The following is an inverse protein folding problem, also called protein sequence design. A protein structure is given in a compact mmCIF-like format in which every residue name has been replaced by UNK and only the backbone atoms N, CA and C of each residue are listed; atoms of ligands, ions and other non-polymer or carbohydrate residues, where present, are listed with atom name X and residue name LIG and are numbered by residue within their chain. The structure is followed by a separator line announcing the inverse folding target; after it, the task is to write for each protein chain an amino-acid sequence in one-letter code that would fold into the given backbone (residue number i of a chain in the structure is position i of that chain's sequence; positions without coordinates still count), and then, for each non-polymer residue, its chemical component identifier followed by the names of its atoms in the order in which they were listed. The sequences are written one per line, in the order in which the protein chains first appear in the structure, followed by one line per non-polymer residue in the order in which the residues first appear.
data_IF_878347884428
#
_entry.id   IF_878347884428
#
_cell.length_a   1.000
_cell.length_b   1.000
_cell.length_c   1.000
_cell.angle_alpha   90.00
_cell.angle_beta   90.00
_cell.angle_gamma   90.00
#
_symmetry.space_group_name_H-M   'P 1'
#
loop_
_entity.id
_entity.type
_entity.pdbx_description
1 polymer ?
#
# COMPACT_ATOMS: atom_id res chain seq x y z
N UNK A 1 -20.58 10.39 -16.64
CA UNK A 1 -19.51 10.15 -16.50
C UNK A 1 -18.71 11.19 -15.78
N UNK A 2 -18.28 10.88 -14.55
CA UNK A 2 -18.05 11.97 -13.20
C UNK A 2 -16.50 12.08 -13.67
N UNK A 3 -16.30 13.44 -13.95
CA UNK A 3 -14.81 13.86 -14.01
C UNK A 3 -14.34 14.13 -12.81
N UNK A 4 -13.08 12.76 -12.02
CA UNK A 4 -12.40 12.68 -10.89
C UNK A 4 -11.39 13.46 -11.13
N UNK A 5 -10.29 14.02 -12.00
CA UNK A 5 -9.56 14.57 -12.17
C UNK A 5 -9.00 15.21 -11.22
N UNK A 6 -9.45 16.15 -10.33
CA UNK A 6 -9.39 16.67 -9.03
C UNK A 6 -9.73 16.72 -7.92
N UNK A 7 -9.95 15.05 -7.92
CA UNK A 7 -10.28 13.93 -6.78
C UNK A 7 -8.77 14.22 -5.75
N UNK A 8 -8.04 14.45 -4.56
CA UNK A 8 -7.77 14.64 -3.66
C UNK A 8 -7.73 13.26 -3.38
N UNK A 9 -8.57 13.00 -2.07
CA UNK A 9 -9.14 11.64 -0.98
C UNK A 9 -10.07 11.29 -1.60
N UNK A 10 -9.57 9.86 -1.64
CA UNK A 10 -10.34 8.24 -2.01
C UNK A 10 -10.31 7.70 -0.73
N UNK A 11 -11.16 7.18 0.01
CA UNK A 11 -11.58 6.00 0.88
C UNK A 11 -13.01 5.18 0.22
N UNK A 12 -12.28 4.13 -0.26
CA UNK A 12 -13.05 2.77 -0.74
C UNK A 12 -13.45 1.76 0.43
N UNK A 13 -14.45 1.30 0.96
CA UNK A 13 -14.84 0.04 1.28
C UNK A 13 -15.03 -0.82 0.46
N UNK A 14 -14.23 -1.97 -0.24
CA UNK A 14 -14.10 -3.34 -1.37
C UNK A 14 -15.07 -4.38 -0.49
N UNK A 15 -15.80 -4.43 -0.73
CA UNK A 15 -17.05 -5.68 0.07
C UNK A 15 -17.01 -6.88 -1.21
N UNK A 16 -16.83 -6.57 -2.27
CA UNK A 16 -16.99 -8.07 -3.40
C UNK A 16 -15.92 -7.70 -4.61
N UNK A 17 -15.33 -8.12 -4.77
CA UNK A 17 -14.38 -8.23 -6.23
C UNK A 17 -12.97 -9.22 -5.92
N UNK A 18 -12.86 -9.91 -7.64
CA UNK A 18 -12.06 -10.47 -7.79
C UNK A 18 -10.64 -9.55 -8.58
N UNK A 19 -10.99 -8.59 -8.69
CA UNK A 19 -10.27 -7.76 -10.14
C UNK A 19 -9.44 -6.77 -8.62
N UNK A 20 -7.97 -6.46 -9.01
CA UNK A 20 -7.01 -5.56 -9.06
C UNK A 20 -8.01 -4.28 -8.64
N UNK A 21 -7.61 -3.63 -7.37
CA UNK A 21 -8.61 -1.85 -7.63
C UNK A 21 -7.62 -0.59 -7.95
N UNK A 22 -6.38 -1.26 -8.01
CA UNK A 22 -5.27 -0.42 -8.18
C UNK A 22 -5.05 -0.34 -9.60
N UNK A 23 -5.48 -0.85 -10.46
CA UNK A 23 -5.43 -0.75 -12.06
C UNK A 23 -6.34 0.47 -12.66
N UNK A 24 -7.61 0.67 -11.94
CA UNK A 24 -8.51 1.81 -12.29
C UNK A 24 -8.14 3.16 -11.75
N UNK A 25 -7.95 3.10 -10.11
CA UNK A 25 -7.02 4.04 -9.32
C UNK A 25 -5.70 4.93 -9.85
N UNK A 26 -5.11 4.22 -10.61
CA UNK A 26 -3.79 4.74 -11.18
C UNK A 26 -4.24 5.65 -11.78
N UNK A 27 -5.14 5.55 -13.13
CA UNK A 27 -5.45 7.16 -13.41
C UNK A 27 -5.89 8.48 -13.08
N UNK A 28 -6.03 8.58 -11.31
CA UNK A 28 -6.43 9.66 -10.69
C UNK A 28 -5.05 10.49 -10.16
N UNK A 29 -4.71 11.07 -11.07
CA UNK A 29 -3.08 11.73 -11.21
C UNK A 29 -2.78 12.72 -10.21
N UNK A 30 -4.30 13.37 -9.74
CA UNK A 30 -4.48 14.33 -8.02
C UNK A 30 -4.38 13.90 -7.21
N UNK A 31 -4.37 12.83 -6.90
CA UNK A 31 -4.99 11.87 -5.28
C UNK A 31 -3.62 12.10 -4.78
N UNK A 32 -3.95 12.17 -3.79
CA UNK A 32 -3.17 12.72 -2.23
C UNK A 32 -3.40 11.76 -1.13
N UNK A 33 -4.38 11.39 -0.89
CA UNK A 33 -4.57 10.07 -0.02
C UNK A 33 -5.63 9.11 -0.37
N UNK A 34 -5.85 7.78 -0.02
CA UNK A 34 -5.99 6.66 -0.57
C UNK A 34 -6.06 5.64 0.81
N UNK A 35 -7.68 5.37 1.05
CA UNK A 35 -7.48 4.55 1.70
C UNK A 35 -8.48 3.05 1.44
N UNK A 36 -8.17 1.94 1.68
CA UNK A 36 -8.53 0.89 0.80
C UNK A 36 -8.77 0.09 2.01
N UNK A 37 -10.00 -0.40 2.24
CA UNK A 37 -10.84 -1.65 3.48
C UNK A 37 -11.56 -2.57 2.41
N UNK A 38 -10.96 -3.21 2.40
CA UNK A 38 -10.62 -4.37 1.41
C UNK A 38 -11.15 -5.86 1.88
N UNK A 39 -12.36 -5.76 2.53
CA UNK A 39 -13.11 -6.84 3.30
C UNK A 39 -13.51 -8.25 2.65
N UNK A 40 -13.50 -8.39 1.44
CA UNK A 40 -13.43 -9.39 0.63
C UNK A 40 -12.79 -9.09 -0.77
N UNK A 41 -11.94 -9.05 -0.70
CA UNK A 41 -11.09 -9.23 -2.06
C UNK A 41 -10.18 -10.50 -1.52
N UNK A 42 -10.21 -11.09 -3.02
CA UNK A 42 -9.92 -12.54 -3.16
C UNK A 42 -8.51 -12.65 -4.01
N UNK A 43 -8.05 -11.23 -4.17
CA UNK A 43 -6.59 -11.16 -4.97
C UNK A 43 -5.81 -11.46 -3.56
N UNK A 44 -4.58 -12.40 -4.03
CA UNK A 44 -3.27 -12.46 -3.46
C UNK A 44 -2.17 -11.45 -3.20
N UNK A 45 -2.67 -10.38 -3.61
CA UNK A 45 -1.30 -9.45 -4.09
C UNK A 45 -1.88 -8.13 -4.57
N UNK A 46 -1.42 -6.66 -3.92
CA UNK A 46 -1.58 -6.05 -4.47
C UNK A 46 -0.26 -5.43 -4.95
N UNK A 47 -0.19 -4.96 -6.01
CA UNK A 47 0.69 -4.51 -7.25
C UNK A 47 1.04 -2.93 -7.81
N UNK A 48 1.69 -2.47 -6.76
CA UNK A 48 1.69 -0.53 -6.95
C UNK A 48 2.97 -0.75 -8.16
N UNK A 49 2.41 -0.50 -9.46
CA UNK A 49 3.21 -0.48 -10.49
C UNK A 49 4.14 0.78 -10.72
N UNK A 50 5.28 1.06 -11.69
CA UNK A 50 5.73 2.17 -12.07
C UNK A 50 4.59 2.86 -12.80
N UNK A 51 5.07 4.36 -12.29
CA UNK A 51 4.58 5.66 -12.91
C UNK A 51 3.02 5.33 -12.18
N UNK A 52 2.31 4.34 -11.60
CA UNK A 52 1.59 4.46 -10.30
C UNK A 52 1.40 5.84 -8.95
N UNK A 53 0.02 6.31 -9.19
CA UNK A 53 -0.05 7.15 -7.98
C UNK A 53 0.91 7.76 -7.82
N UNK A 54 1.29 8.89 -8.57
CA UNK A 54 2.66 9.79 -8.75
C UNK A 54 2.84 11.27 -7.45
N UNK A 55 1.28 11.74 -7.20
CA UNK A 55 1.59 12.37 -6.03
C UNK A 55 0.72 11.94 -4.47
N UNK A 56 0.76 10.80 -4.58
CA UNK A 56 -0.03 10.33 -3.21
C UNK A 56 0.86 10.76 -2.17
N UNK A 57 0.37 10.93 -0.95
CA UNK A 57 1.09 11.17 0.30
C UNK A 57 0.94 10.33 1.47
N UNK A 58 -0.05 9.37 1.66
CA UNK A 58 -1.02 8.86 2.23
C UNK A 58 -1.41 7.65 1.75
N UNK A 59 -1.32 6.41 2.17
CA UNK A 59 -1.58 5.26 1.82
C UNK A 59 -1.91 4.54 3.17
N UNK A 60 -3.52 4.28 3.09
CA UNK A 60 -3.78 3.16 4.16
C UNK A 60 -4.52 1.65 3.01
N UNK A 61 -4.16 0.40 3.79
CA UNK A 61 -4.68 -0.99 3.33
C UNK A 61 -5.26 -1.52 4.22
N UNK A 62 -6.49 -1.57 4.66
CA UNK A 62 -7.06 -2.30 6.01
C UNK A 62 -8.10 -3.53 5.18
N UNK A 63 -8.28 -4.07 6.53
CA UNK A 63 -8.98 -5.53 6.81
C UNK A 63 -8.90 -6.22 5.12
N UNK A 64 -7.69 -6.88 4.61
CA UNK A 64 -7.82 -7.67 3.40
C UNK A 64 -7.07 -8.92 4.01
N UNK A 65 -7.99 -9.78 4.79
CA UNK A 65 -7.49 -10.80 5.57
C UNK A 65 -6.38 -11.84 4.47
N UNK A 66 -6.93 -11.87 3.02
CA UNK A 66 -6.32 -12.78 1.94
C UNK A 66 -5.42 -12.05 1.50
N UNK A 67 -4.96 -11.07 1.55
CA UNK A 67 -3.60 -10.37 1.19
C UNK A 67 -2.22 -11.27 1.54
N UNK A 68 -1.66 -11.34 0.68
CA UNK A 68 -0.26 -12.07 1.23
C UNK A 68 0.63 -11.62 0.90
N UNK A 69 0.57 -10.62 -0.19
CA UNK A 69 2.01 -9.60 -0.79
C UNK A 69 1.47 -8.26 -0.99
N UNK A 70 2.17 -7.75 -0.71
CA UNK A 70 2.32 -6.17 -1.73
C UNK A 70 3.58 -5.67 -2.33
N UNK A 71 3.45 -5.43 -3.76
CA UNK A 71 4.93 -5.53 -4.26
C UNK A 71 4.35 -3.93 -4.47
N UNK A 72 6.36 -3.21 -4.73
CA UNK A 72 6.40 -1.82 -4.78
C UNK A 72 7.24 -2.14 -5.79
N UNK A 73 6.89 -1.79 -7.00
CA UNK A 73 8.00 -1.46 -8.37
C UNK A 73 8.24 0.40 -7.96
N UNK A 74 9.95 0.09 -8.68
CA UNK A 74 10.54 1.61 -8.63
C UNK A 74 9.66 2.45 -9.55
N UNK A 75 9.73 3.54 -8.96
CA UNK A 75 9.09 4.73 -9.98
C UNK A 75 7.26 4.97 -9.18
N UNK A 76 6.87 4.01 -8.33
CA UNK A 76 5.96 3.97 -7.66
C UNK A 76 5.71 4.83 -6.85
N UNK A 77 5.02 5.60 -6.33
CA UNK A 77 4.35 6.34 -5.51
C UNK A 77 5.37 6.85 -5.33
N UNK A 78 6.40 7.69 -5.69
CA UNK A 78 7.40 8.61 -5.45
C UNK A 78 7.43 9.74 -3.66
N UNK A 79 6.40 10.00 -4.04
CA UNK A 79 5.74 11.21 -2.90
C UNK A 79 5.37 10.86 -1.90
N UNK A 80 4.98 9.58 -1.89
CA UNK A 80 4.62 8.63 -0.59
C UNK A 80 5.22 9.01 1.01
N UNK A 81 4.57 9.30 1.81
CA UNK A 81 5.14 10.24 3.43
C UNK A 81 4.18 9.38 4.37
N UNK A 82 3.45 7.98 4.31
CA UNK A 82 2.40 7.66 4.86
C UNK A 82 2.30 6.30 4.56
N UNK A 83 2.54 5.65 5.27
CA UNK A 83 1.77 3.60 4.79
C UNK A 83 1.54 3.37 6.28
N UNK A 84 0.17 2.99 5.98
CA UNK A 84 -0.61 2.31 7.09
C UNK A 84 -1.24 0.93 6.45
N UNK A 85 -0.63 -0.18 7.42
CA UNK A 85 -1.20 -1.82 6.35
C UNK A 85 -1.66 -2.41 8.26
N UNK A 86 -3.24 -2.03 8.22
CA UNK A 86 -3.89 -2.65 9.67
C UNK A 86 -4.81 -4.31 8.70
N UNK A 87 -4.73 -5.25 9.60
CA UNK A 87 -5.42 -6.27 9.65
C UNK A 87 -5.46 -6.80 8.41
N UNK A 88 -4.13 -7.13 8.21
CA UNK A 88 -3.73 -8.20 7.06
C UNK A 88 -2.92 -9.53 7.42
N UNK A 89 -3.62 -9.94 8.11
CA UNK A 89 -3.46 -11.08 9.22
C UNK A 89 -2.48 -12.55 8.18
N UNK A 90 -2.77 -12.45 7.10
CA UNK A 90 -2.13 -13.16 6.06
C UNK A 90 -0.74 -12.33 5.67
N UNK A 91 -0.50 -11.47 5.53
CA UNK A 91 0.39 -10.61 4.59
C UNK A 91 1.97 -11.56 5.51
N UNK A 92 2.47 -12.07 4.21
CA UNK A 92 3.88 -12.71 4.84
C UNK A 92 5.02 -12.11 5.03
N UNK A 93 4.98 -10.59 4.56
CA UNK A 93 5.63 -9.70 4.50
C UNK A 93 5.61 -8.58 4.25
N UNK A 94 6.80 -7.18 4.74
CA UNK A 94 6.49 -6.18 4.47
C UNK A 94 6.59 -5.83 2.82
N UNK A 95 5.90 -4.73 2.37
CA UNK A 95 5.71 -4.51 0.92
C UNK A 95 7.31 -4.88 0.41
N UNK A 96 7.64 -5.72 -0.48
CA UNK A 96 8.50 -6.26 -1.33
C UNK A 96 8.48 -4.30 -2.44
N UNK A 97 9.93 -4.21 -2.16
CA UNK A 97 9.96 -3.20 -2.94
C UNK A 97 10.08 -1.58 -2.03
N UNK A 98 9.69 -1.82 -0.50
CA UNK A 98 9.26 -0.91 0.46
C UNK A 98 10.92 -0.04 0.69
N UNK A 99 11.71 0.27 -0.22
CA UNK A 99 12.87 1.25 -0.48
C UNK A 99 12.80 2.01 -1.45
N UNK A 100 11.99 1.15 -2.01
CA UNK A 100 11.67 2.63 -3.66
C UNK A 100 10.96 3.90 -2.85
N UNK A 101 10.51 4.05 -1.58
CA UNK A 101 9.36 4.59 -1.07
C UNK A 101 10.51 5.85 -0.39
N UNK A 102 11.02 6.37 -0.54
CA UNK A 102 12.29 7.68 -0.96
C UNK A 102 12.03 8.39 0.56
N UNK A 103 10.46 9.29 0.49
CA UNK A 103 10.16 10.00 0.89
C UNK A 103 9.17 9.39 1.81
N UNK A 104 9.06 8.09 2.30
CA UNK A 104 8.25 7.44 3.21
C UNK A 104 8.80 8.28 4.94
N UNK A 105 8.37 8.45 5.69
CA UNK A 105 8.48 9.65 7.18
C UNK A 105 7.37 8.68 8.26
N UNK A 106 6.45 7.66 7.98
CA UNK A 106 5.73 6.74 8.73
C UNK A 106 5.44 5.78 7.88
N UNK A 107 5.72 4.44 9.30
CA UNK A 107 4.94 3.48 8.72
C UNK A 107 4.14 2.93 9.77
N UNK A 108 3.19 2.61 9.70
CA UNK A 108 1.96 1.57 10.58
C UNK A 108 1.97 0.70 10.25
N UNK A 109 2.49 -0.05 11.14
CA UNK A 109 1.76 -1.87 10.71
C UNK A 109 1.26 -2.34 12.20
N UNK A 110 -0.15 -2.93 11.95
CA UNK A 110 -1.34 -3.31 12.81
C UNK A 110 -1.58 -4.32 12.37
N UNK A 111 -2.52 -5.36 13.77
CA UNK A 111 -2.84 -6.27 13.43
C UNK A 111 -2.49 -7.36 12.38
N UNK A 112 -1.10 -8.06 11.86
CA UNK A 112 -0.63 -8.85 11.14
C UNK A 112 -0.16 -10.12 11.97
N UNK A 113 0.76 -10.78 11.19
CA UNK A 113 1.39 -12.38 11.92
C UNK A 113 2.46 -11.85 12.49
N UNK A 114 2.59 -11.97 13.97
CA UNK A 114 3.82 -11.46 14.70
C UNK A 114 5.16 -12.19 13.84
N UNK A 115 4.96 -12.97 13.28
CA UNK A 115 6.05 -13.27 12.64
C UNK A 115 6.61 -12.88 10.92
N UNK A 116 6.03 -12.21 10.87
CA UNK A 116 6.13 -11.16 9.36
C UNK A 116 7.78 -10.24 9.40
N UNK A 117 8.00 -9.91 10.97
CA UNK A 117 9.36 -9.42 11.31
C UNK A 117 10.40 -10.47 10.70
N UNK A 118 10.31 -11.57 10.76
CA UNK A 118 11.30 -12.71 10.46
C UNK A 118 11.37 -13.60 9.03
N UNK A 119 9.90 -13.28 8.37
CA UNK A 119 9.81 -13.55 7.10
C UNK A 119 10.55 -12.56 6.04
N UNK A 120 10.75 -10.96 6.44
CA UNK A 120 10.58 -10.38 5.49
C UNK A 120 12.32 -10.33 5.14
N UNK A 121 12.33 -9.65 4.19
CA UNK A 121 14.10 -9.37 3.06
C UNK A 121 15.04 -8.76 4.44
N UNK A 122 16.09 -9.33 5.07
CA UNK A 122 16.96 -8.25 6.27
C UNK A 122 16.69 -6.68 5.51
N UNK A 123 16.86 -6.86 4.05
CA UNK A 123 17.70 -5.36 3.31
C UNK A 123 15.86 -4.35 3.61
N UNK A 124 14.83 -4.91 3.24
CA UNK A 124 13.64 -4.36 4.01
C UNK A 124 13.77 -3.64 4.98
N UNK A 125 13.79 -4.62 6.03
CA UNK A 125 13.87 -4.52 7.30
C UNK A 125 14.89 -3.51 7.98
N UNK A 126 16.08 -3.65 7.07
CA UNK A 126 17.04 -2.38 7.71
C UNK A 126 16.71 -1.21 6.91
N UNK A 127 16.59 -1.32 5.68
CA UNK A 127 16.31 0.34 5.18
C UNK A 127 15.25 1.31 6.20
N UNK A 128 14.03 0.27 6.44
CA UNK A 128 12.77 0.65 7.57
C UNK A 128 13.55 1.17 8.57
N UNK A 129 14.45 0.61 9.62
CA UNK A 129 14.88 1.28 10.55
C UNK A 129 15.85 2.13 10.42
N UNK A 130 16.46 2.03 9.53
CA UNK A 130 17.64 3.66 9.36
C UNK A 130 16.59 4.71 8.45
N UNK A 131 15.37 4.68 7.65
CA UNK A 131 15.01 5.82 7.26
C UNK A 131 13.52 6.38 7.43
N UNK A 132 12.85 5.40 8.35
CA UNK A 132 11.69 5.32 9.00
C UNK A 132 11.89 6.04 10.21
N UNK A 133 11.74 7.23 10.81
CA UNK A 133 11.53 7.44 12.34
C UNK A 133 10.26 6.78 13.09
N UNK A 134 11.05 5.82 13.92
CA UNK A 134 10.11 5.49 14.96
C UNK A 134 9.54 5.35 15.84
#
# INVERSE_FOLDING_TARGET
MLDLQNLTVLRLVWSYSIKDPLQSLKSLKHLLSLSLKLIKYEGLQLHFQDGGFQKLKELEVSDCIELREIIIDKGSMPSLKTLSLIGLFNLKNIPTGIQHLEKLGSLYISDVDDEIEKRSSAEDWNWIMEHVPL
#
